data_IF_832495303714
#
_entry.id   IF_832495303714
#
_cell.length_a   1.000
_cell.length_b   1.000
_cell.length_c   1.000
_cell.angle_alpha   90.00
_cell.angle_beta   90.00
_cell.angle_gamma   90.00
#
_symmetry.space_group_name_H-M   'P 1'
#
loop_
_entity.id
_entity.type
_entity.pdbx_description
1 polymer ?
#
# COMPACT_ATOMS: atom_id res chain seq x y z
N UNK A 1 -17.98 -10.07 13.49
CA UNK A 1 -17.94 -9.68 11.36
C UNK A 1 -16.96 -9.35 11.66
N UNK A 2 -16.32 -9.56 10.35
CA UNK A 2 -15.25 -8.18 9.75
C UNK A 2 -15.49 -7.07 8.85
N UNK A 3 -14.94 -6.01 9.84
CA UNK A 3 -14.96 -4.65 9.73
C UNK A 3 -14.13 -4.41 7.99
N UNK A 4 -13.23 -5.33 7.53
CA UNK A 4 -12.47 -5.04 6.00
C UNK A 4 -12.86 -6.04 4.98
N UNK A 5 -14.43 -5.09 4.62
CA UNK A 5 -15.40 -5.97 3.87
C UNK A 5 -15.52 -4.91 2.46
N UNK A 6 -14.63 -5.05 1.41
CA UNK A 6 -14.92 -4.11 0.14
C UNK A 6 -16.14 -3.90 -0.10
N UNK A 7 -16.19 -2.45 -1.27
CA UNK A 7 -17.59 -1.75 -1.50
C UNK A 7 -17.17 -1.88 -3.18
N UNK A 8 -18.17 -1.70 -3.76
CA UNK A 8 -17.99 -1.24 -5.43
C UNK A 8 -17.65 -0.24 -5.74
N UNK A 9 -16.75 0.55 -5.04
CA UNK A 9 -16.14 1.48 -5.23
C UNK A 9 -14.55 0.93 -5.05
N UNK A 10 -14.32 0.09 -3.72
CA UNK A 10 -13.09 -0.25 -3.59
C UNK A 10 -12.62 -1.14 -5.44
N UNK A 11 -13.60 -2.24 -5.04
CA UNK A 11 -13.45 -2.74 -6.99
C UNK A 11 -13.89 -2.12 -8.21
N UNK A 12 -13.94 -0.46 -8.10
CA UNK A 12 -13.65 0.07 -9.62
C UNK A 12 -12.59 0.64 -8.95
N UNK A 13 -11.72 1.11 -8.56
CA UNK A 13 -10.85 1.92 -8.10
C UNK A 13 -9.73 0.42 -8.32
N UNK A 14 -9.74 -1.01 -7.98
CA UNK A 14 -8.91 -1.74 -8.16
C UNK A 14 -8.85 -1.99 -9.94
N UNK A 15 -9.74 -2.28 -10.52
CA UNK A 15 -9.69 -2.82 -11.75
C UNK A 15 -10.31 -1.76 -13.16
N UNK A 16 -10.77 -0.49 -13.03
CA UNK A 16 -10.74 0.53 -13.65
C UNK A 16 -9.52 0.64 -14.52
N UNK A 17 -9.67 1.74 -15.56
CA UNK A 17 -8.39 2.18 -16.13
C UNK A 17 -7.48 1.65 -16.90
N UNK A 18 -7.78 0.76 -17.39
CA UNK A 18 -7.29 -0.64 -18.33
C UNK A 18 -5.68 -0.04 -19.20
N UNK A 19 -5.83 1.31 -19.71
CA UNK A 19 -5.20 2.11 -20.52
C UNK A 19 -4.06 2.56 -19.78
N UNK A 20 -4.35 2.56 -18.41
CA UNK A 20 -3.27 2.93 -17.84
C UNK A 20 -1.78 1.94 -17.34
N UNK A 21 -2.73 1.16 -17.50
CA UNK A 21 -1.49 -0.05 -17.00
C UNK A 21 -0.57 -0.48 -18.78
N UNK A 22 -1.07 -0.42 -19.69
CA UNK A 22 -0.24 -0.69 -21.19
C UNK A 22 0.07 0.92 -21.33
N UNK A 23 0.21 2.20 -21.14
CA UNK A 23 1.04 3.23 -21.00
C UNK A 23 2.08 2.70 -19.84
N UNK A 24 1.97 2.60 -18.68
CA UNK A 24 3.25 2.02 -17.78
C UNK A 24 4.07 0.99 -18.89
N UNK A 25 3.70 -0.16 -19.01
CA UNK A 25 4.15 -0.87 -20.04
C UNK A 25 5.04 -0.25 -21.40
N UNK A 26 4.55 0.57 -21.64
CA UNK A 26 5.34 1.72 -23.10
C UNK A 26 6.24 1.98 -22.60
N UNK A 27 5.79 3.15 -21.54
CA UNK A 27 7.14 4.00 -20.77
C UNK A 27 7.90 2.82 -20.00
N UNK A 28 7.89 1.86 -19.76
CA UNK A 28 8.89 1.52 -18.76
C UNK A 28 9.78 0.63 -20.30
N UNK A 29 9.35 0.36 -21.02
CA UNK A 29 9.97 -0.01 -22.51
C UNK A 29 11.24 1.17 -23.09
N UNK A 30 10.67 2.19 -22.66
CA UNK A 30 11.87 3.34 -23.29
C UNK A 30 12.39 3.40 -22.19
N UNK A 31 12.64 2.64 -21.07
CA UNK A 31 13.72 2.79 -19.83
C UNK A 31 14.43 1.47 -20.17
N UNK A 32 15.67 1.71 -19.15
CA UNK A 32 16.70 0.59 -18.48
C UNK A 32 16.35 0.13 -17.21
N UNK A 33 14.99 -0.38 -16.96
CA UNK A 33 14.57 -0.74 -15.17
C UNK A 33 16.30 -1.53 -14.81
N UNK A 34 16.43 -1.50 -13.56
CA UNK A 34 17.16 -1.81 -12.50
C UNK A 34 16.59 -3.26 -12.12
N UNK A 35 15.61 -3.46 -11.97
CA UNK A 35 14.94 -4.97 -11.26
C UNK A 35 13.87 -5.10 -12.40
N UNK A 36 13.28 -6.22 -13.06
CA UNK A 36 12.01 -6.60 -13.42
C UNK A 36 11.33 -7.54 -12.31
N UNK A 37 10.38 -7.56 -12.03
CA UNK A 37 9.52 -8.33 -11.58
C UNK A 37 8.48 -9.14 -11.89
N UNK A 38 8.07 -10.19 -11.46
CA UNK A 38 6.65 -11.33 -11.61
C UNK A 38 6.38 -11.58 -10.34
N UNK A 39 4.85 -11.79 -10.02
CA UNK A 39 4.39 -12.72 -8.91
C UNK A 39 4.82 -14.24 -8.86
N UNK A 40 4.83 -14.75 -7.14
CA UNK A 40 5.56 -15.79 -7.67
C UNK A 40 3.92 -16.81 -7.21
N UNK A 41 3.41 -17.45 -8.12
CA UNK A 41 1.96 -17.76 -7.77
C UNK A 41 2.01 -19.08 -7.07
N UNK A 42 1.27 -19.50 -5.99
CA UNK A 42 0.80 -20.62 -4.89
C UNK A 42 1.22 -20.37 -3.85
N UNK A 43 1.49 -19.31 -3.01
CA UNK A 43 1.95 -19.07 -1.68
C UNK A 43 0.59 -18.43 -1.55
N UNK A 44 -0.23 -17.91 -2.12
CA UNK A 44 -1.14 -17.19 -0.97
C UNK A 44 -2.40 -17.56 -2.21
N UNK A 45 -3.59 -17.55 -1.96
CA UNK A 45 -4.99 -17.99 -2.61
C UNK A 45 -5.55 -16.40 -3.56
N UNK A 46 -4.78 -15.32 -3.18
CA UNK A 46 -5.04 -14.36 -4.19
C UNK A 46 -4.63 -13.81 -5.60
N UNK A 47 -3.69 -14.59 -5.34
CA UNK A 47 -3.35 -15.32 -7.14
C UNK A 47 -3.72 -15.77 -8.43
N UNK A 48 -4.72 -16.88 -7.30
CA UNK A 48 -6.07 -17.74 -7.91
C UNK A 48 -6.83 -17.03 -8.79
N UNK A 49 -7.21 -17.49 -9.68
CA UNK A 49 -7.96 -16.56 -10.54
C UNK A 49 -9.80 -17.30 -10.31
N UNK A 50 -9.54 -18.13 -9.17
CA UNK A 50 -11.37 -18.92 -8.84
C UNK A 50 -10.94 -17.61 -7.59
N UNK A 51 -10.09 -16.95 -6.69
CA UNK A 51 -10.54 -16.44 -5.59
C UNK A 51 -11.22 -14.86 -5.82
N UNK A 52 -12.43 -15.21 -5.79
CA UNK A 52 -13.39 -13.97 -5.47
C UNK A 52 -13.31 -12.77 -5.24
N UNK A 53 -12.28 -11.83 -5.28
CA UNK A 53 -12.04 -10.29 -4.05
C UNK A 53 -12.91 -9.87 -3.38
N UNK A 54 -14.28 -9.59 -4.16
CA UNK A 54 -15.39 -9.03 -3.44
C UNK A 54 -15.73 -9.79 -2.17
N UNK A 55 -15.81 -11.40 -2.41
CA UNK A 55 -16.19 -12.29 -1.06
C UNK A 55 -14.78 -12.65 -0.38
N UNK A 56 -14.05 -12.14 -0.66
CA UNK A 56 -12.46 -13.06 0.20
C UNK A 56 -12.37 -12.12 1.45
N UNK A 57 -12.24 -13.15 2.35
CA UNK A 57 -11.97 -11.92 3.84
C UNK A 57 -10.87 -13.04 4.39
N UNK A 58 -9.95 -12.33 3.78
CA UNK A 58 -8.23 -12.75 4.52
C UNK A 58 -7.78 -13.01 6.03
N UNK A 59 -8.69 -11.89 6.85
CA UNK A 59 -8.60 -12.25 8.25
C UNK A 59 -9.58 -13.71 8.42
N UNK A 60 -9.67 -14.33 8.05
CA UNK A 60 -11.19 -15.04 8.21
C UNK A 60 -10.51 -16.77 7.49
N UNK A 61 -9.37 -16.25 6.64
CA UNK A 61 -8.84 -17.63 5.70
C UNK A 61 -6.93 -17.38 5.96
N UNK A 62 -6.78 -17.37 7.07
CA UNK A 62 -5.43 -17.09 7.11
C UNK A 62 -4.03 -16.56 6.20
N UNK A 63 -4.63 -15.22 5.86
CA UNK A 63 -4.17 -14.22 5.04
C UNK A 63 -4.08 -14.90 3.64
N UNK A 64 -4.70 -16.17 3.43
CA UNK A 64 -5.06 -16.62 2.19
C UNK A 64 -3.55 -17.47 2.15
N UNK A 65 -2.94 -17.84 2.81
CA UNK A 65 -1.86 -18.72 2.68
C UNK A 65 -2.23 -20.11 2.46
N UNK A 66 -1.67 -20.94 1.32
CA UNK A 66 -1.90 -21.63 0.38
C UNK A 66 -1.94 -23.05 1.22
N UNK A 67 -0.99 -23.06 1.78
CA UNK A 67 -0.21 -23.65 2.73
C UNK A 67 0.45 -23.18 4.37
N UNK A 68 0.72 -24.24 5.39
CA UNK A 68 0.62 -23.54 6.79
C UNK A 68 2.59 -22.73 6.08
N UNK A 69 2.47 -21.96 7.14
CA UNK A 69 3.35 -20.64 7.23
C UNK A 69 4.99 -21.97 6.96
N UNK A 70 5.18 -22.35 8.14
CA UNK A 70 6.64 -23.17 7.68
C UNK A 70 6.48 -23.91 6.62
N UNK A 71 5.78 -23.99 5.65
CA UNK A 71 6.54 -24.66 4.87
C UNK A 71 6.91 -23.63 3.50
N UNK A 72 5.60 -22.32 3.66
CA UNK A 72 5.76 -21.14 2.74
C UNK A 72 6.86 -20.32 2.86
N UNK A 73 7.53 -20.28 4.55
CA UNK A 73 8.92 -19.47 4.49
C UNK A 73 9.94 -20.87 4.06
N UNK A 74 10.00 -21.87 4.32
CA UNK A 74 10.79 -22.93 3.62
C UNK A 74 10.88 -23.00 2.48
N UNK A 75 10.07 -22.86 1.69
CA UNK A 75 9.82 -22.22 0.31
C UNK A 75 10.59 -21.31 -0.26
N UNK A 76 10.38 -20.08 0.48
CA UNK A 76 11.11 -18.89 -0.22
C UNK A 76 12.45 -18.71 0.44
N UNK A 77 12.87 -19.48 1.53
CA UNK A 77 14.00 -19.79 1.74
C UNK A 77 15.15 -20.49 0.63
N UNK A 78 14.02 -21.68 0.21
CA UNK A 78 14.87 -22.44 -0.57
C UNK A 78 14.70 -21.58 -2.17
N UNK A 79 13.29 -20.72 -2.57
CA UNK A 79 14.03 -20.25 -3.94
C UNK A 79 15.43 -19.12 -3.41
N UNK A 80 15.59 -18.39 -2.34
CA UNK A 80 16.09 -17.56 -2.44
C UNK A 80 17.98 -18.24 -2.68
N UNK A 81 17.68 -19.32 -1.62
CA UNK A 81 19.51 -20.43 -1.65
C UNK A 81 19.86 -21.25 -3.21
N UNK A 82 18.69 -21.10 -3.84
CA UNK A 82 18.65 -22.07 -5.06
C UNK A 82 19.26 -21.05 -6.19
N UNK A 83 18.37 -19.40 -6.09
CA UNK A 83 18.77 -18.22 -6.94
C UNK A 83 19.84 -17.84 -7.81
N UNK A 84 20.40 -17.78 -8.83
CA UNK A 84 21.62 -17.32 -9.49
C UNK A 84 21.21 -15.98 -8.99
N UNK A 85 22.77 -15.58 -9.14
CA UNK A 85 23.11 -14.47 -9.16
C UNK A 85 22.18 -13.14 -9.27
N UNK A 86 21.82 -11.97 -8.86
CA UNK A 86 20.97 -11.08 -9.47
C UNK A 86 19.40 -11.67 -9.59
N UNK A 87 18.95 -12.55 -9.34
CA UNK A 87 17.60 -12.98 -8.57
C UNK A 87 17.24 -12.85 -6.63
N UNK A 88 15.89 -12.64 -6.74
CA UNK A 88 15.58 -12.65 -5.42
C UNK A 88 14.03 -12.79 -5.21
N UNK A 89 13.76 -12.96 -3.98
CA UNK A 89 12.28 -12.99 -3.93
C UNK A 89 12.05 -12.58 -2.31
N UNK A 90 11.05 -11.88 -2.35
CA UNK A 90 10.31 -11.04 -1.46
C UNK A 90 9.03 -10.94 -0.78
N UNK A 91 8.78 -11.40 0.25
CA UNK A 91 7.41 -11.82 0.54
C UNK A 91 7.23 -10.57 0.62
N UNK A 92 6.16 -9.42 0.89
CA UNK A 92 5.64 -8.45 0.57
C UNK A 92 4.10 -8.41 0.65
N UNK A 93 3.65 -7.47 2.57
CA UNK A 93 2.84 -7.01 3.09
C UNK A 93 2.35 -6.19 2.95
N UNK A 94 1.15 -5.83 1.70
CA UNK A 94 0.60 -4.51 1.54
C UNK A 94 -0.45 -4.28 1.95
N UNK A 95 -0.33 -3.36 3.03
CA UNK A 95 -2.07 -2.83 3.78
C UNK A 95 -2.20 -1.38 3.19
N UNK A 96 -3.70 -1.58 3.18
CA UNK A 96 -3.99 -0.34 3.10
C UNK A 96 -4.49 0.70 4.43
N UNK A 97 -4.49 1.73 4.50
CA UNK A 97 -4.85 2.34 5.85
C UNK A 97 -6.35 2.39 6.00
N UNK A 98 -6.24 2.34 7.52
CA UNK A 98 -7.90 2.43 7.83
C UNK A 98 -9.02 3.45 7.17
N UNK A 99 -9.84 3.49 7.26
CA UNK A 99 -11.25 4.75 6.81
C UNK A 99 -10.75 5.67 7.69
N UNK A 100 -10.36 7.01 6.62
CA UNK A 100 -10.23 8.09 7.18
C UNK A 100 -11.26 9.27 6.71
N UNK A 101 -11.41 10.63 7.04
CA UNK A 101 -12.63 11.52 6.65
C UNK A 101 -12.22 11.60 5.52
N UNK A 102 -11.78 11.24 4.78
CA UNK A 102 -11.66 11.71 3.39
C UNK A 102 -12.42 10.24 2.51
N UNK A 103 -12.61 9.41 3.46
CA UNK A 103 -13.47 7.87 2.45
C UNK A 103 -14.72 8.24 2.95
N UNK A 104 -14.73 8.96 4.08
CA UNK A 104 -16.29 9.52 4.42
C UNK A 104 -16.76 10.54 3.47
N UNK A 105 -15.94 11.41 3.05
CA UNK A 105 -17.07 12.53 2.68
C UNK A 105 -16.53 12.41 1.05
N UNK A 106 -15.78 11.22 0.83
CA UNK A 106 -15.86 11.17 -0.71
C UNK A 106 -17.64 10.19 -1.15
N UNK A 107 -17.82 9.46 0.22
CA UNK A 107 -19.10 8.76 0.34
C UNK A 107 -20.45 9.59 0.14
N UNK A 108 -19.85 10.96 0.85
CA UNK A 108 -21.21 12.25 1.01
C UNK A 108 -21.67 13.04 0.25
N UNK A 109 -20.65 13.63 -0.60
CA UNK A 109 -21.15 13.82 -1.83
C UNK A 109 -21.23 13.04 -3.52
N UNK A 110 -21.62 13.54 -4.27
CA UNK A 110 -21.84 13.24 -5.24
C UNK A 110 -20.40 13.31 -6.37
N UNK A 111 -19.80 12.11 -7.14
CA UNK A 111 -18.56 11.93 -7.62
C UNK A 111 -18.42 13.79 -8.51
N UNK A 112 -19.42 14.50 -9.22
CA UNK A 112 -19.64 15.71 -9.74
C UNK A 112 -19.03 16.11 -8.98
N UNK A 113 -19.59 16.70 -7.27
CA UNK A 113 -19.37 17.98 -6.75
C UNK A 113 -18.05 17.36 -6.02
N UNK A 114 -17.31 16.44 -5.58
CA UNK A 114 -16.20 15.86 -5.46
C UNK A 114 -15.21 16.65 -6.27
N UNK A 115 -15.37 16.32 -7.60
CA UNK A 115 -13.74 16.34 -8.60
C UNK A 115 -14.07 18.26 -8.98
N UNK A 116 -15.32 18.85 -8.78
CA UNK A 116 -15.40 20.13 -9.08
C UNK A 116 -15.22 21.76 -7.96
N UNK A 117 -15.47 20.39 -6.53
CA UNK A 117 -15.09 21.62 -5.82
C UNK A 117 -14.57 20.75 -4.16
N UNK A 118 -15.07 20.04 -3.86
CA UNK A 118 -14.73 19.22 -2.38
C UNK A 118 -13.38 18.97 -2.45
N UNK A 119 -12.42 18.26 -3.53
CA UNK A 119 -10.99 17.89 -3.50
C UNK A 119 -10.02 18.57 -2.96
N UNK A 120 -10.77 20.30 -3.00
CA UNK A 120 -9.55 21.25 -2.92
C UNK A 120 -9.82 21.73 -1.53
N UNK A 121 -10.77 21.11 -0.83
CA UNK A 121 -10.85 21.99 0.45
C UNK A 121 -10.80 20.92 1.60
N UNK A 122 -10.77 21.00 2.81
CA UNK A 122 -10.26 20.46 3.77
C UNK A 122 -11.69 19.92 4.55
N UNK A 123 -12.16 20.69 4.53
CA UNK A 123 -13.90 20.94 5.55
C UNK A 123 -14.92 21.27 4.59
N UNK A 124 -16.04 20.90 5.31
CA UNK A 124 -17.43 21.68 4.68
C UNK A 124 -17.78 22.43 6.07
N UNK A 125 -17.29 22.34 7.25
CA UNK A 125 -17.58 22.82 8.44
C UNK A 125 -17.74 21.85 9.83
N UNK A 126 -18.91 20.97 9.11
CA UNK A 126 -19.16 19.66 9.98
C UNK A 126 -17.81 18.64 9.85
N UNK A 127 -17.14 18.05 8.84
CA UNK A 127 -15.71 17.45 8.75
C UNK A 127 -14.82 17.94 8.77
N UNK A 128 -13.62 17.73 8.77
CA UNK A 128 -12.17 17.95 8.12
C UNK A 128 -11.09 16.28 7.91
N UNK A 129 -11.39 16.56 6.37
CA UNK A 129 -10.49 15.52 5.91
C UNK A 129 -9.29 16.31 5.06
N UNK A 130 -8.69 17.17 5.78
CA UNK A 130 -7.71 17.79 4.53
C UNK A 130 -6.90 19.17 5.44
N UNK A 131 -6.20 19.12 5.44
CA UNK A 131 -4.95 18.55 5.03
C UNK A 131 -4.91 17.35 5.73
N UNK A 132 -4.04 16.35 5.40
CA UNK A 132 -3.87 14.94 5.93
C UNK A 132 -4.98 14.23 6.68
N UNK A 133 -5.83 13.59 5.87
CA UNK A 133 -6.81 13.30 6.77
C UNK A 133 -6.73 12.24 7.72
N UNK A 134 -7.23 12.41 9.43
CA UNK A 134 -6.95 11.77 10.06
C UNK A 134 -7.93 10.38 10.16
N UNK A 135 -7.39 9.24 10.71
CA UNK A 135 -8.45 8.25 10.75
C UNK A 135 -9.95 8.57 11.33
N UNK A 136 -10.48 7.71 11.23
CA UNK A 136 -11.97 7.86 11.97
C UNK A 136 -11.55 6.52 12.93
N UNK A 137 -12.86 6.43 13.81
CA UNK A 137 -13.26 5.92 14.96
C UNK A 137 -13.51 3.87 14.14
N UNK A 138 -14.35 3.94 13.36
CA UNK A 138 -14.12 2.92 12.41
C UNK A 138 -12.76 2.26 11.84
N UNK A 139 -11.87 3.43 11.36
CA UNK A 139 -10.77 3.09 10.55
C UNK A 139 -9.66 2.63 12.08
N UNK A 140 -9.62 3.60 12.78
CA UNK A 140 -8.75 2.51 14.38
C UNK A 140 -9.73 1.17 14.03
N UNK A 141 -10.63 1.14 14.71
CA UNK A 141 -10.67 -0.65 15.12
C UNK A 141 -10.63 -1.36 13.23
N UNK A 142 -10.81 -1.15 12.33
CA UNK A 142 -9.95 -1.94 11.21
C UNK A 142 -8.60 -2.32 11.55
N UNK A 143 -7.94 -0.92 11.83
CA UNK A 143 -6.32 -1.65 12.42
C UNK A 143 -6.12 -2.16 13.91
N UNK A 144 -7.52 -2.39 14.86
CA UNK A 144 -7.47 -2.88 15.65
C UNK A 144 -7.73 -4.48 15.61
N UNK A 145 -8.34 -4.65 14.31
CA UNK A 145 -8.89 -6.14 13.52
C UNK A 145 -7.55 -6.76 12.95
N UNK A 146 -7.22 -6.04 12.71
CA UNK A 146 -5.61 -6.49 11.80
C UNK A 146 -4.78 -6.56 12.38
N UNK A 147 -4.60 -6.02 13.77
CA UNK A 147 -3.54 -6.03 14.94
C UNK A 147 -4.12 -7.57 15.64
N UNK A 148 -5.53 -8.03 16.12
CA UNK A 148 -5.37 -9.54 16.26
C UNK A 148 -5.47 -10.46 15.17
N UNK A 149 -5.82 -10.36 13.75
CA UNK A 149 -5.45 -11.34 12.97
C UNK A 149 -3.68 -11.57 12.69
N UNK A 150 -2.92 -10.45 12.32
CA UNK A 150 -1.35 -10.71 13.20
C UNK A 150 -1.29 -11.62 14.24
N UNK A 151 -1.84 -10.94 15.03
CA UNK A 151 -1.07 -11.90 16.19
C UNK A 151 -1.52 -13.55 16.37
N UNK A 152 -2.42 -13.61 15.42
CA UNK A 152 -2.94 -15.41 15.24
C UNK A 152 -2.44 -15.36 14.25
N UNK A 153 -1.80 -14.91 13.44
CA UNK A 153 -0.92 -15.36 12.10
C UNK A 153 0.54 -15.48 12.81
N UNK A 154 1.04 -14.93 13.47
CA UNK A 154 2.45 -15.18 14.19
C UNK A 154 2.53 -15.91 15.17
N UNK A 155 1.15 -16.45 15.81
CA UNK A 155 0.61 -17.83 16.66
C UNK A 155 1.13 -18.95 15.75
N UNK A 156 0.67 -18.99 14.86
CA UNK A 156 0.79 -20.16 13.53
C UNK A 156 1.95 -20.00 13.10
N UNK A 157 3.06 -18.98 13.14
CA UNK A 157 4.50 -19.24 12.41
C UNK A 157 4.36 -18.40 11.57
N UNK A 158 3.38 -17.71 11.69
CA UNK A 158 4.02 -16.68 10.07
C UNK A 158 4.82 -15.84 10.71
N UNK A 159 5.79 -15.14 9.68
CA UNK A 159 7.12 -14.46 9.93
C UNK A 159 6.87 -13.15 10.34
N UNK A 160 7.54 -12.75 11.22
CA UNK A 160 7.55 -11.55 11.84
C UNK A 160 8.35 -10.51 10.53
N UNK A 161 7.93 -9.43 10.13
CA UNK A 161 8.64 -8.71 8.53
C UNK A 161 9.44 -8.19 9.67
N UNK A 162 10.82 -8.21 8.49
CA UNK A 162 12.46 -8.13 8.90
C UNK A 162 12.24 -6.28 8.77
N UNK A 163 11.40 -5.49 7.96
CA UNK A 163 11.43 -4.25 7.98
C UNK A 163 9.75 -3.69 7.56
N UNK A 164 9.40 -2.62 8.31
CA UNK A 164 8.28 -1.98 8.06
C UNK A 164 8.50 -0.48 7.74
N UNK A 165 7.67 -0.37 6.40
CA UNK A 165 7.71 0.77 5.57
C UNK A 165 6.28 1.48 5.75
N UNK A 166 6.13 2.50 5.81
CA UNK A 166 4.97 3.30 5.86
C UNK A 166 4.78 4.72 4.99
N UNK A 167 3.74 5.25 4.41
CA UNK A 167 3.14 6.52 3.67
C UNK A 167 3.57 7.61 4.62
N UNK A 168 4.03 8.49 4.06
CA UNK A 168 4.38 9.58 5.47
C UNK A 168 2.55 10.39 5.50
N UNK A 169 1.26 10.11 4.90
CA UNK A 169 -0.05 10.65 5.40
C UNK A 169 -0.38 9.79 6.53
N UNK A 170 -0.54 10.62 7.76
CA UNK A 170 -0.98 10.45 9.04
C UNK A 170 -1.59 8.85 9.36
N UNK A 171 -2.86 9.01 8.40
CA UNK A 171 -3.72 7.79 8.33
C UNK A 171 -2.78 6.27 8.39
N UNK A 172 -1.71 6.34 7.65
CA UNK A 172 -1.16 5.17 7.37
C UNK A 172 -0.37 4.76 8.62
N UNK A 173 0.19 5.95 9.01
CA UNK A 173 1.07 5.75 10.27
C UNK A 173 0.54 5.37 10.88
N UNK A 174 -0.27 6.20 11.34
CA UNK A 174 -1.50 5.59 12.52
C UNK A 174 -2.14 4.03 12.63
N UNK A 175 -2.61 3.55 11.16
CA UNK A 175 -3.07 2.56 10.53
C UNK A 175 -1.83 1.26 11.12
N UNK A 176 -0.60 1.64 10.85
CA UNK A 176 1.02 1.03 10.75
C UNK A 176 0.90 0.70 12.66
N UNK A 177 1.26 2.07 13.03
CA UNK A 177 1.22 2.16 14.90
C UNK A 177 0.25 1.38 15.76
N UNK A 178 -1.00 1.11 15.50
CA UNK A 178 -2.41 0.54 16.01
C UNK A 178 -1.98 -1.30 15.67
N UNK A 179 -1.84 -1.33 14.34
CA UNK A 179 -1.60 -2.85 13.86
C UNK A 179 -0.01 -3.72 14.34
N UNK A 180 0.77 -2.63 14.71
CA UNK A 180 2.16 -2.96 14.95
C UNK A 180 2.63 -2.30 15.85
N UNK A 181 2.47 -2.37 17.38
CA UNK A 181 2.96 -1.93 18.28
C UNK A 181 4.41 -2.03 18.46
N UNK A 182 5.08 -1.18 18.95
CA UNK A 182 6.31 -1.27 19.29
C UNK A 182 7.39 -1.68 18.30
N UNK A 183 6.96 -0.84 17.10
CA UNK A 183 7.85 -0.73 15.82
C UNK A 183 8.16 0.76 15.34
N UNK A 184 9.98 0.47 14.52
CA UNK A 184 10.25 1.30 14.48
C UNK A 184 9.82 1.52 12.66
N UNK A 185 8.61 1.69 11.79
CA UNK A 185 8.25 1.91 10.69
C UNK A 185 9.29 3.03 9.97
N UNK A 186 9.57 2.70 8.66
CA UNK A 186 10.61 3.97 7.96
C UNK A 186 9.14 4.85 7.22
N UNK A 187 9.53 6.21 7.06
CA UNK A 187 8.58 6.81 6.62
C UNK A 187 9.01 6.87 4.76
N UNK A 188 8.36 6.56 4.29
CA UNK A 188 9.39 6.43 2.62
C UNK A 188 8.21 7.45 1.62
N UNK A 189 8.66 8.59 1.02
CA UNK A 189 7.81 9.88 0.83
C UNK A 189 7.24 9.56 -0.52
N UNK A 190 7.87 7.97 -1.26
CA UNK A 190 7.50 7.59 -2.57
C UNK A 190 5.97 6.61 -2.25
N UNK A 191 6.16 6.19 -0.88
CA UNK A 191 4.65 5.01 -0.98
C UNK A 191 3.37 6.34 -0.95
N UNK A 192 3.13 7.86 -0.88
CA UNK A 192 2.03 8.38 -0.71
C UNK A 192 1.17 8.00 -1.66
N UNK A 193 0.32 8.20 -1.67
CA UNK A 193 -1.42 8.36 -2.31
C UNK A 193 -0.88 9.38 -3.56
N UNK A 194 -1.56 9.28 -5.19
CA UNK A 194 -1.63 9.83 -5.93
C UNK A 194 -1.17 11.19 -5.48
N UNK A 195 -0.49 11.72 -6.32
CA UNK A 195 0.13 13.41 -6.05
C UNK A 195 -0.98 14.31 -6.74
N UNK A 196 -0.90 15.32 -6.37
CA UNK A 196 -1.56 16.73 -6.57
C UNK A 196 -3.31 16.63 -6.58
N UNK A 197 -4.28 18.05 -6.69
CA UNK A 197 -5.33 17.89 -6.86
C UNK A 197 -5.97 17.72 -5.83
N UNK A 198 -6.35 16.46 -4.74
CA UNK A 198 -6.73 16.47 -3.34
C UNK A 198 -5.77 16.83 -2.51
N UNK A 199 -6.77 17.67 -1.35
CA UNK A 199 -6.25 18.70 -0.49
C UNK A 199 -5.76 17.41 0.96
N UNK A 200 -6.44 16.61 0.86
CA UNK A 200 -6.65 15.21 1.62
C UNK A 200 -4.86 14.25 1.91
N UNK A 201 -3.96 14.61 0.45
CA UNK A 201 -2.87 14.03 -0.09
C UNK A 201 -1.58 15.03 0.73
N UNK A 202 -2.00 16.12 0.87
CA UNK A 202 -1.10 16.84 1.28
C UNK A 202 -0.66 16.55 2.27
N UNK A 203 0.71 15.80 2.41
CA UNK A 203 0.88 15.37 3.69
C UNK A 203 1.51 16.74 4.77
N UNK A 204 1.54 15.99 6.12
CA UNK A 204 2.02 16.86 6.90
C UNK A 204 3.82 17.04 6.87
N UNK A 205 4.27 18.34 7.75
CA UNK A 205 5.56 18.64 7.50
C UNK A 205 6.44 17.48 8.38
N UNK A 206 7.66 16.96 7.71
CA UNK A 206 8.59 16.13 8.49
C UNK A 206 8.45 16.46 10.33
N UNK A 207 8.70 17.61 10.42
CA UNK A 207 8.68 17.96 12.25
C UNK A 207 7.36 17.60 12.57
N UNK A 208 6.32 17.97 11.89
CA UNK A 208 5.16 17.73 12.43
C UNK A 208 4.58 15.84 12.87
N UNK A 209 5.48 14.58 11.50
CA UNK A 209 4.97 13.67 11.51
C UNK A 209 6.10 13.38 12.92
N UNK A 210 7.00 13.55 13.10
CA UNK A 210 8.05 13.18 13.74
C UNK A 210 7.93 13.77 15.28
N UNK A 211 6.77 14.79 15.68
CA UNK A 211 5.89 14.84 16.61
C UNK A 211 4.86 14.16 17.14
N UNK A 212 4.08 13.67 15.97
CA UNK A 212 3.04 13.49 16.60
C UNK A 212 3.55 11.64 16.10
N UNK A 213 4.62 11.57 15.71
CA UNK A 213 4.40 9.29 15.79
C UNK A 213 6.30 9.69 15.70
N UNK A 214 6.89 9.65 17.57
CA UNK A 214 7.84 9.52 17.98
C UNK A 214 8.88 8.67 17.35
N UNK A 215 7.88 7.26 17.06
CA UNK A 215 9.21 6.02 16.84
C UNK A 215 9.11 5.49 15.33
N UNK A 216 8.87 6.77 14.39
CA UNK A 216 8.98 7.00 12.88
C UNK A 216 10.51 6.88 12.73
N UNK A 217 11.51 6.67 12.20
CA UNK A 217 12.02 7.28 10.70
C UNK A 217 11.77 7.27 9.63
N UNK A 218 12.87 8.35 8.89
CA UNK A 218 12.51 9.08 8.12
C UNK A 218 13.71 8.31 6.72
N UNK A 219 13.35 8.00 5.52
CA UNK A 219 14.16 7.70 4.85
C UNK A 219 15.29 8.89 4.32
N UNK A 220 16.54 8.54 3.77
CA UNK A 220 17.55 9.62 3.79
C UNK A 220 16.88 10.37 2.63
N UNK A 221 17.66 11.84 3.03
CA UNK A 221 17.12 12.63 2.35
C UNK A 221 15.29 13.13 2.25
N UNK A 222 14.86 12.79 3.27
CA UNK A 222 13.05 13.19 3.38
C UNK A 222 13.22 15.03 3.59
N UNK A 223 12.38 15.38 2.82
CA UNK A 223 12.30 16.94 2.44
C UNK A 223 10.96 17.21 4.07
N UNK A 224 11.42 18.37 4.52
CA UNK A 224 10.99 19.33 5.58
C UNK A 224 9.54 19.74 5.09
N UNK A 225 9.20 19.75 4.06
CA UNK A 225 7.91 20.62 3.18
C UNK A 225 7.19 19.47 2.31
N UNK A 226 6.54 19.59 2.15
CA UNK A 226 5.41 18.82 0.80
C UNK A 226 5.83 19.26 -0.63
N UNK A 227 6.99 19.53 -1.04
CA UNK A 227 7.21 20.21 -2.11
C UNK A 227 7.27 19.50 -3.20
N UNK A 228 6.08 17.83 -3.34
CA UNK A 228 5.61 17.44 -4.53
C UNK A 228 3.96 17.74 -4.27
N UNK A 229 3.67 18.16 -3.94
CA UNK A 229 2.21 18.64 -3.32
C UNK A 229 1.85 19.69 -3.60
N UNK A 230 3.01 20.75 -3.62
CA UNK A 230 2.69 22.41 -3.66
C UNK A 230 3.35 22.73 -5.21
N UNK A 231 3.97 21.67 -5.88
CA UNK A 231 4.52 22.11 -7.49
C UNK A 231 3.21 21.45 -8.17
N UNK A 232 2.31 20.67 -7.75
CA UNK A 232 1.34 20.31 -8.52
C UNK A 232 -0.48 20.39 -8.48
N UNK A 233 -0.34 20.78 -6.84
CA UNK A 233 -1.93 21.24 -6.78
C UNK A 233 -2.63 21.67 -7.33
N UNK A 234 -2.37 22.80 -7.86
CA UNK A 234 -3.52 23.45 -8.32
C UNK A 234 -3.69 23.26 -10.34
N UNK A 235 -2.44 22.09 -10.87
CA UNK A 235 -2.34 22.33 -11.77
C UNK A 235 -2.52 21.00 -12.60
N UNK A 236 -1.67 19.94 -12.41
CA UNK A 236 -0.96 18.52 -12.45
C UNK A 236 -1.80 17.60 -11.26
N UNK A 237 -2.81 16.46 -11.94
CA UNK A 237 -2.83 15.10 -11.30
C UNK A 237 -1.51 14.40 -11.86
N UNK A 238 -1.11 13.46 -10.78
CA UNK A 238 -0.41 12.35 -11.31
C UNK A 238 -1.42 11.16 -11.90
N UNK A 239 -1.07 10.53 -13.23
CA UNK A 239 -1.82 9.79 -14.10
C UNK A 239 -0.92 8.24 -13.14
N UNK A 240 -2.00 7.50 -13.26
CA UNK A 240 -2.00 6.04 -12.75
C UNK A 240 -0.56 5.66 -13.05
N UNK A 241 -0.41 5.64 -14.24
CA UNK A 241 1.00 5.39 -14.96
C UNK A 241 2.46 5.61 -14.35
N UNK A 242 1.97 7.24 -13.66
CA UNK A 242 3.15 7.82 -13.35
C UNK A 242 3.24 7.30 -11.93
N UNK A 243 2.16 6.70 -11.10
CA UNK A 243 2.29 6.15 -9.98
C UNK A 243 3.12 5.03 -10.13
N UNK A 244 2.75 4.07 -11.25
CA UNK A 244 3.15 2.87 -11.27
C UNK A 244 4.57 3.34 -11.67
N UNK A 245 4.68 3.58 -12.34
CA UNK A 245 6.85 4.25 -12.59
C UNK A 245 7.40 4.53 -11.43
N UNK A 246 6.74 5.38 -10.54
CA UNK A 246 6.96 5.37 -9.07
C UNK A 246 7.49 4.27 -7.89
N UNK A 247 6.37 3.91 -8.11
CA UNK A 247 6.70 2.54 -7.16
C UNK A 247 6.99 1.38 -8.10
N UNK A 248 7.57 1.32 -9.26
CA UNK A 248 8.36 0.28 -9.99
C UNK A 248 10.12 0.97 -9.06
N UNK A 249 10.09 2.20 -8.90
CA UNK A 249 11.48 2.61 -8.26
C UNK A 249 11.34 2.66 -7.32
N UNK A 250 10.21 2.23 -6.09
CA UNK A 250 10.49 2.10 -4.74
C UNK A 250 10.61 0.48 -4.52
N UNK A 251 9.88 -0.44 -5.97
CA UNK A 251 10.24 -1.72 -5.68
C UNK A 251 12.04 -1.98 -5.77
N UNK A 252 12.12 -1.34 -6.99
CA UNK A 252 14.20 -1.41 -7.31
C UNK A 252 14.58 -1.24 -5.97
N UNK A 253 14.36 -0.15 -5.18
CA UNK A 253 15.16 0.37 -3.93
C UNK A 253 15.04 -0.81 -2.84
N UNK A 254 13.74 -1.56 -2.88
CA UNK A 254 13.52 -2.59 -1.74
C UNK A 254 14.14 -3.48 -2.22
N UNK A 255 14.73 -4.32 -3.66
CA UNK A 255 15.27 -5.63 -3.96
C UNK A 255 16.88 -4.93 -4.00
N UNK A 256 17.46 -3.84 -4.13
CA UNK A 256 18.70 -3.80 -4.04
C UNK A 256 19.32 -3.76 -2.34
N UNK A 257 17.77 -4.12 -0.89
CA UNK A 257 18.40 -4.67 -0.08
C UNK A 257 18.07 -6.10 0.18
N UNK A 258 18.61 -6.51 1.17
CA UNK A 258 18.69 -7.88 1.67
C UNK A 258 17.61 -8.51 2.55
N UNK A 259 16.58 -7.76 2.98
CA UNK A 259 15.28 -8.12 3.64
C UNK A 259 14.28 -8.96 2.90
N UNK A 260 13.99 -9.76 3.54
CA UNK A 260 13.21 -11.15 2.60
C UNK A 260 11.72 -10.65 2.74
N UNK A 261 11.22 -9.90 4.45
CA UNK A 261 10.27 -9.98 4.26
C UNK A 261 9.70 -8.48 4.78
N UNK A 262 9.05 -7.95 4.14
CA UNK A 262 8.78 -6.58 4.37
C UNK A 262 6.96 -6.46 4.42
N UNK A 263 6.77 -5.65 4.99
CA UNK A 263 5.18 -4.79 5.91
C UNK A 263 5.07 -3.30 4.84
N UNK A 264 4.32 -3.25 4.40
CA UNK A 264 4.06 -1.80 3.56
C UNK A 264 2.52 -1.62 4.29
N UNK A 265 2.78 -0.08 5.05
CA UNK A 265 1.16 0.30 4.84
C UNK A 265 1.20 1.66 3.39
N UNK A 266 -0.05 1.97 3.72
CA UNK A 266 0.22 2.75 2.30
C UNK A 266 -1.15 2.79 2.05
N UNK A 267 -1.69 3.03 0.40
CA UNK A 267 -3.36 3.78 -0.21
C UNK A 267 -3.79 2.29 -1.16
N UNK A 268 -4.92 2.66 -1.50
CA UNK A 268 -4.97 1.73 -2.45
C UNK A 268 -4.06 1.99 -4.08
N UNK A 269 -4.12 3.80 -4.24
CA UNK A 269 -3.17 3.54 -5.60
C UNK A 269 -2.21 3.28 -5.40
N UNK A 270 -1.48 3.11 -4.21
CA UNK A 270 -0.05 2.69 -4.08
C UNK A 270 0.13 1.18 -4.09
N UNK A 271 -0.94 0.21 -3.69
CA UNK A 271 -1.25 -0.80 -3.69
C UNK A 271 -1.37 -1.59 -4.92
N UNK A 272 -2.15 -0.94 -5.74
CA UNK A 272 -2.76 -0.97 -7.15
C UNK A 272 -1.76 -0.95 -7.92
N UNK A 273 -0.50 0.08 -7.70
CA UNK A 273 0.64 -0.01 -8.38
C UNK A 273 1.33 -0.86 -8.19
N UNK A 274 1.76 -1.16 -6.91
CA UNK A 274 2.54 -2.35 -6.89
C UNK A 274 1.52 -3.66 -7.32
N UNK A 275 0.48 -4.01 -6.99
CA UNK A 275 -0.10 -5.39 -7.89
C UNK A 275 -0.09 -4.98 -9.64
N UNK A 276 0.16 -4.04 -10.14
CA UNK A 276 0.40 -4.00 -11.77
C UNK A 276 2.49 -4.01 -11.99
N UNK A 277 2.72 -3.35 -10.93
CA UNK A 277 4.04 -3.25 -11.32
C UNK A 277 4.87 -4.50 -11.25
N UNK A 278 3.91 -5.34 -10.17
CA UNK A 278 4.42 -6.98 -10.18
C UNK A 278 3.82 -7.74 -10.63
N UNK A 279 3.21 -7.27 -12.12
CA UNK A 279 2.21 -8.44 -12.35
C UNK A 279 1.15 -9.46 -12.32
N UNK A 280 1.11 -9.11 -10.76
CA UNK A 280 -0.04 -9.76 -10.66
C UNK A 280 -1.55 -9.72 -10.50
N UNK A 281 -2.51 -10.39 -10.82
CA UNK A 281 -4.14 -10.38 -11.38
C UNK A 281 -4.38 -9.14 -10.45
N UNK A 282 -5.32 -8.27 -11.12
CA UNK A 282 -6.17 -6.92 -10.02
C UNK A 282 -7.03 -7.67 -9.18
N UNK A 283 -6.45 -7.37 -7.68
CA UNK A 283 -7.15 -7.66 -6.64
C UNK A 283 -8.02 -6.29 -5.85
N UNK A 284 -9.08 -6.92 -5.57
CA UNK A 284 -9.84 -5.47 -4.89
C UNK A 284 -9.61 -5.39 -3.10
N UNK A 285 -8.92 -4.38 -2.77
CA UNK A 285 -8.40 -4.19 -1.35
C UNK A 285 -9.09 -3.41 -0.47
N UNK A 286 -10.16 -3.83 0.11
CA UNK A 286 -10.66 -3.07 1.30
C UNK A 286 -9.73 -1.90 1.73
N UNK A 287 -10.97 -1.05 2.83
CA UNK A 287 -10.41 -0.08 3.44
C UNK A 287 -9.48 -0.48 5.00
N UNK A 288 -8.78 -0.19 5.21
CA UNK A 288 -8.34 -1.08 6.14
C UNK A 288 -7.75 -2.79 5.76
N UNK A 289 -7.56 -2.98 4.78
CA UNK A 289 -7.07 -4.48 4.12
C UNK A 289 -5.69 -4.49 3.96
N UNK A 290 -5.44 -5.95 3.17
CA UNK A 290 -4.17 -6.43 3.17
C UNK A 290 -3.78 -7.25 2.46
N UNK A 291 -2.88 -7.07 1.49
CA UNK A 291 -2.33 -8.13 0.45
C UNK A 291 -1.56 -8.80 0.78
N UNK A 292 -1.00 -9.93 0.73
CA UNK A 292 0.80 -10.69 0.67
C UNK A 292 0.71 -11.40 -0.61
N UNK A 293 2.11 -10.84 -1.28
CA UNK A 293 2.34 -11.21 -2.42
C UNK A 293 3.78 -11.49 -2.39
N UNK A 294 4.34 -12.59 -3.06
CA UNK A 294 5.72 -13.14 -3.02
C UNK A 294 6.19 -12.87 -4.23
N UNK A 295 7.10 -11.73 -4.23
CA UNK A 295 7.88 -11.12 -5.87
C UNK A 295 9.22 -12.06 -5.87
N UNK A 296 9.53 -12.36 -7.16
CA UNK A 296 10.68 -12.64 -7.95
C UNK A 296 11.04 -11.39 -8.56
N UNK A 297 12.30 -10.48 -8.38
CA UNK A 297 13.13 -9.56 -8.72
C UNK A 297 14.25 -10.24 -9.88
N UNK A 298 14.38 -9.78 -10.65
CA UNK A 298 15.79 -10.02 -11.77
C UNK A 298 16.30 -8.92 -11.93
N UNK A 299 17.55 -8.64 -11.57
CA UNK A 299 18.05 -7.33 -11.72
C UNK A 299 19.29 -7.36 -13.15
N UNK A 300 18.82 -6.40 -14.38
CA UNK A 300 19.10 -6.36 -15.59
C UNK A 300 20.55 -5.78 -15.71
#
# INVERSE_FOLDING_TARGET
MSLLVPDKRDHQDAHADLDQDKKYHFHLSQTTPKWLFEPVDGFFLQSAAETDDMEFRYTLQDFGAAQPWSHLIKRLDELNSQSESGVRYKLLFLARHGQGWHNVVTKKYSKADWFSKWRYLGTDGDLVWGPDAKLTQLGIDQARENHQAWKLQLSKGCPMPDKFYVSPLSRSINTHNITWPDTNPVVIDKLRETIGVHLCHKRSTKTEISEMFPNVEFEPGFAEEDVLFDKVFSSIREELHQQFLRIHGVLSDLFDDDDSVISITSHAGTIRSFITVIGHRKFTIPTGGMIPIVVKGVKQ
#
